data_IF_201759979284
#
_entry.id   IF_201759979284
#
_cell.length_a   1.000
_cell.length_b   1.000
_cell.length_c   1.000
_cell.angle_alpha   90.00
_cell.angle_beta   90.00
_cell.angle_gamma   90.00
#
_symmetry.space_group_name_H-M   'P 1'
#
loop_
_entity.id
_entity.type
_entity.pdbx_description
1 polymer ?
#
# COMPACT_ATOMS: atom_id res chain seq x y z
N UNK A 1 9.84 50.84 15.21
CA UNK A 1 9.82 50.10 14.02
C UNK A 1 10.10 48.87 14.42
N UNK A 2 9.21 48.19 15.41
CA UNK A 2 9.78 47.04 15.87
C UNK A 2 8.44 46.10 16.57
N UNK A 3 7.55 46.60 16.14
CA UNK A 3 5.97 45.79 16.42
C UNK A 3 5.70 45.00 15.31
N UNK A 4 6.06 45.18 13.97
CA UNK A 4 5.45 44.63 12.84
C UNK A 4 6.50 43.59 12.41
N UNK A 5 7.74 43.49 13.24
CA UNK A 5 8.83 41.81 12.66
C UNK A 5 8.09 40.75 13.71
N UNK A 6 7.67 41.00 14.81
CA UNK A 6 7.35 39.82 15.74
C UNK A 6 5.85 39.24 15.28
N UNK A 7 4.73 39.79 14.58
CA UNK A 7 3.57 39.74 14.13
C UNK A 7 3.76 38.72 12.92
N UNK A 8 4.78 38.78 12.29
CA UNK A 8 5.46 37.62 11.30
C UNK A 8 6.05 36.57 11.50
N UNK A 9 6.89 36.27 12.84
CA UNK A 9 7.54 35.37 13.06
C UNK A 9 6.67 34.55 13.88
N UNK A 10 5.44 34.84 14.49
CA UNK A 10 4.08 34.38 15.10
C UNK A 10 3.50 33.31 14.25
N UNK A 11 2.86 34.39 12.83
CA UNK A 11 2.54 33.71 12.19
C UNK A 11 2.94 32.56 11.26
N UNK A 12 4.25 32.76 11.08
CA UNK A 12 4.96 32.29 10.59
C UNK A 12 4.71 30.35 11.52
N UNK A 13 5.20 30.32 12.58
CA UNK A 13 5.15 29.37 13.95
C UNK A 13 3.69 28.72 14.07
N UNK A 14 2.67 29.35 13.16
CA UNK A 14 1.71 28.26 13.20
C UNK A 14 0.84 27.66 12.00
N UNK A 15 1.53 28.35 10.84
CA UNK A 15 1.33 27.43 9.24
C UNK A 15 2.33 26.59 9.55
N UNK A 16 3.57 25.67 10.27
CA UNK A 16 4.51 24.93 10.33
C UNK A 16 3.54 23.65 10.98
N UNK A 17 2.84 24.22 12.06
CA UNK A 17 2.50 23.43 12.83
C UNK A 17 0.92 22.17 12.39
N UNK A 18 0.24 22.53 11.34
CA UNK A 18 -0.67 21.74 11.00
C UNK A 18 -0.18 21.49 9.58
N UNK A 19 1.00 21.27 9.03
CA UNK A 19 1.35 20.35 8.02
C UNK A 19 2.17 19.22 7.74
N UNK A 20 2.03 18.81 9.23
CA UNK A 20 2.22 17.12 9.03
C UNK A 20 1.39 16.20 10.16
N UNK A 21 0.39 15.93 9.16
CA UNK A 21 -0.47 15.15 9.82
C UNK A 21 0.14 13.75 9.17
N UNK A 22 0.86 13.00 9.89
CA UNK A 22 1.81 11.58 10.02
C UNK A 22 0.04 10.93 9.05
N UNK A 23 -0.48 10.77 7.64
CA UNK A 23 -1.00 9.75 7.48
C UNK A 23 -0.39 8.38 7.76
N UNK A 24 -0.33 7.99 9.10
CA UNK A 24 0.04 6.67 9.39
C UNK A 24 -0.55 5.72 8.21
N UNK A 25 0.26 5.08 7.56
CA UNK A 25 0.05 3.71 6.66
C UNK A 25 -1.35 2.99 7.53
N UNK A 26 -2.37 3.02 7.60
CA UNK A 26 -3.22 1.61 7.78
C UNK A 26 -2.60 0.44 7.39
N UNK A 27 -2.55 -0.15 8.58
CA UNK A 27 -1.76 -1.41 8.60
C UNK A 27 -2.84 -2.68 7.53
N UNK A 28 -2.55 -2.26 6.06
CA UNK A 28 -3.71 -2.90 5.38
C UNK A 28 -3.29 -4.37 5.23
N UNK A 29 -4.57 -5.10 5.31
CA UNK A 29 -4.32 -6.33 6.30
C UNK A 29 -3.49 -7.37 5.07
N UNK A 30 -3.10 -7.81 5.62
CA UNK A 30 -1.93 -8.87 4.72
C UNK A 30 -2.24 -10.03 4.44
N UNK A 31 -3.55 -10.67 4.40
CA UNK A 31 -4.35 -11.38 3.49
C UNK A 31 -4.60 -10.78 2.05
N UNK A 32 -5.48 -9.79 2.73
CA UNK A 32 -5.48 -8.71 0.82
C UNK A 32 -4.79 -9.20 -0.43
N UNK A 33 -3.55 -8.59 -0.27
CA UNK A 33 -2.61 -8.86 -1.34
C UNK A 33 -1.72 -10.66 -1.08
N UNK A 34 -2.28 -11.56 -0.65
CA UNK A 34 -1.75 -13.15 -0.79
C UNK A 34 -2.73 -13.33 -1.89
N UNK A 35 -1.50 -14.68 -2.51
CA UNK A 35 -2.45 -15.81 -3.47
C UNK A 35 -3.64 -16.36 -2.96
N UNK A 36 -3.91 -16.36 -2.01
CA UNK A 36 -4.52 -16.92 -0.62
C UNK A 36 -6.34 -16.46 -0.42
N UNK A 37 -5.71 -14.72 -0.99
CA UNK A 37 -6.64 -13.60 -0.10
C UNK A 37 -7.94 -13.46 -1.06
N UNK A 38 -8.88 -12.88 -0.10
CA UNK A 38 -10.36 -12.61 -0.95
C UNK A 38 -10.42 -12.15 -2.14
N UNK A 39 -9.28 -11.01 -2.06
CA UNK A 39 -9.14 -10.28 -3.46
C UNK A 39 -8.84 -11.28 -4.37
N UNK A 40 -7.81 -12.02 -4.39
CA UNK A 40 -7.25 -13.06 -5.48
C UNK A 40 -8.33 -14.16 -5.68
N UNK A 41 -9.16 -14.77 -4.51
CA UNK A 41 -10.30 -15.42 -4.96
C UNK A 41 -10.79 -14.78 -5.66
N UNK A 42 -11.68 -13.23 -5.73
CA UNK A 42 -12.58 -13.03 -6.64
C UNK A 42 -12.24 -13.09 -7.84
N UNK A 43 -11.13 -12.59 -8.33
CA UNK A 43 -10.31 -12.26 -9.27
C UNK A 43 -10.54 -13.56 -10.20
N UNK A 44 -10.04 -14.56 -9.62
CA UNK A 44 -10.51 -16.58 -10.06
C UNK A 44 -11.98 -16.25 -10.32
N UNK A 45 -12.52 -16.19 -9.43
CA UNK A 45 -13.96 -16.19 -9.97
C UNK A 45 -14.57 -15.31 -10.89
N UNK A 46 -14.11 -14.12 -11.52
CA UNK A 46 -14.09 -12.73 -11.96
C UNK A 46 -13.97 -13.85 -13.38
N UNK A 47 -12.71 -14.40 -13.53
CA UNK A 47 -11.76 -14.56 -14.65
C UNK A 47 -12.79 -15.96 -15.23
N UNK A 48 -13.43 -16.49 -13.98
CA UNK A 48 -13.76 -17.84 -14.79
C UNK A 48 -15.57 -17.67 -15.19
N UNK A 49 -16.22 -16.66 -14.21
CA UNK A 49 -17.46 -16.05 -14.75
C UNK A 49 -17.77 -15.13 -15.74
N UNK A 50 -16.20 -14.61 -16.32
CA UNK A 50 -16.21 -13.81 -16.89
C UNK A 50 -16.91 -12.53 -16.93
N UNK A 51 -16.71 -12.54 -15.55
CA UNK A 51 -17.98 -11.30 -14.42
C UNK A 51 -17.18 -10.56 -13.93
N UNK A 52 -16.48 -9.09 -14.56
CA UNK A 52 -15.21 -8.11 -13.77
C UNK A 52 -16.38 -7.58 -12.84
N UNK A 53 -17.81 -7.61 -12.38
CA UNK A 53 -18.22 -7.09 -11.00
C UNK A 53 -18.07 -8.04 -9.46
N UNK A 54 -17.70 -8.88 -9.85
CA UNK A 54 -17.18 -10.05 -8.48
C UNK A 54 -15.42 -8.84 -8.43
N UNK A 55 -14.99 -8.00 -9.16
CA UNK A 55 -13.63 -7.38 -8.45
C UNK A 55 -13.97 -6.00 -8.18
N UNK A 56 -14.76 -5.34 -9.18
CA UNK A 56 -15.32 -4.09 -9.05
C UNK A 56 -15.35 -3.51 -7.79
N UNK A 57 -16.03 -4.07 -6.97
CA UNK A 57 -16.17 -4.21 -5.23
C UNK A 57 -14.84 -3.84 -4.64
N UNK A 58 -14.11 -4.59 -4.98
CA UNK A 58 -12.41 -4.14 -4.54
C UNK A 58 -11.56 -2.66 -4.72
N UNK A 59 -11.72 -2.18 -6.11
CA UNK A 59 -11.25 -0.48 -6.11
C UNK A 59 -12.10 0.54 -6.40
N UNK A 60 -11.55 1.55 -5.87
CA UNK A 60 -12.46 2.96 -5.53
C UNK A 60 -13.41 3.27 -6.88
N UNK A 61 -14.40 3.84 -7.39
CA UNK A 61 -14.71 4.32 -8.35
C UNK A 61 -14.03 4.83 -9.47
N UNK A 62 -13.34 5.85 -8.98
CA UNK A 62 -12.25 6.38 -9.83
C UNK A 62 -11.22 5.36 -10.60
N UNK A 63 -11.08 3.79 -10.21
CA UNK A 63 -9.97 3.21 -10.13
C UNK A 63 -10.82 1.93 -11.23
N UNK A 64 -12.13 2.15 -11.46
CA UNK A 64 -12.76 1.18 -12.08
C UNK A 64 -12.45 1.11 -13.77
N UNK A 65 -12.38 2.22 -14.33
CA UNK A 65 -11.48 2.28 -15.99
C UNK A 65 -10.40 1.39 -16.40
N UNK A 66 -9.59 1.68 -15.26
CA UNK A 66 -8.24 1.19 -15.34
C UNK A 66 -8.60 -0.44 -15.15
N UNK A 67 -9.35 -0.59 -13.60
CA UNK A 67 -9.64 -2.38 -13.45
C UNK A 67 -10.28 -3.08 -15.17
N UNK A 68 -11.47 -2.29 -15.99
CA UNK A 68 -11.55 -2.32 -16.51
C UNK A 68 -10.71 -3.02 -18.03
N UNK A 69 -9.97 -1.91 -18.18
CA UNK A 69 -8.80 -2.04 -19.27
C UNK A 69 -8.17 -3.33 -19.33
N UNK A 70 -7.56 -3.44 -17.64
CA UNK A 70 -6.71 -4.68 -17.57
C UNK A 70 -7.71 -5.63 -17.90
N UNK A 71 -9.00 -6.01 -17.37
CA UNK A 71 -9.76 -6.86 -16.96
C UNK A 71 -10.08 -7.70 -18.73
N UNK A 72 -10.06 -6.67 -19.19
CA UNK A 72 -10.55 -6.85 -21.03
C UNK A 72 -9.18 -7.23 -21.68
N UNK A 73 -8.01 -6.76 -21.55
CA UNK A 73 -6.66 -7.30 -22.33
C UNK A 73 -6.19 -8.90 -21.40
N UNK A 74 -6.72 -9.00 -19.56
CA UNK A 74 -6.68 -10.19 -20.05
C UNK A 74 -7.28 -11.55 -20.21
N UNK A 75 -8.41 -11.46 -20.42
CA UNK A 75 -9.87 -12.22 -21.24
C UNK A 75 -9.14 -12.37 -22.38
N UNK A 76 -8.70 -11.07 -23.52
CA UNK A 76 -9.04 -11.20 -24.32
C UNK A 76 -7.53 -12.15 -25.02
N UNK A 77 -7.12 -12.60 -24.44
CA UNK A 77 -5.54 -13.45 -24.52
C UNK A 77 -5.35 -14.73 -23.46
N UNK A 78 -5.94 -14.16 -22.66
CA UNK A 78 -5.60 -16.13 -21.51
C UNK A 78 -6.18 -17.37 -22.05
N UNK A 79 -6.61 -17.37 -23.10
CA UNK A 79 -7.63 -18.53 -23.80
C UNK A 79 -6.50 -19.17 -25.00
N UNK A 80 -5.38 -18.54 -25.11
CA UNK A 80 -4.78 -18.73 -26.31
C UNK A 80 -4.01 -19.76 -26.09
N UNK A 81 -3.47 -20.20 -24.75
CA UNK A 81 -2.78 -21.03 -23.86
C UNK A 81 -2.55 -21.27 -22.82
N UNK A 82 -2.12 -22.45 -21.72
CA UNK A 82 -1.74 -22.49 -20.53
C UNK A 82 -0.67 -21.51 -20.02
N UNK A 83 0.14 -20.83 -21.14
CA UNK A 83 1.11 -20.23 -20.45
C UNK A 83 0.72 -18.76 -20.85
N UNK A 84 0.07 -18.55 -21.76
CA UNK A 84 -1.51 -17.12 -22.14
C UNK A 84 -1.86 -17.33 -20.51
N UNK A 85 -2.58 -17.65 -20.35
CA UNK A 85 -3.75 -17.95 -19.19
C UNK A 85 -3.00 -17.35 -17.99
N UNK A 86 -1.87 -18.34 -17.94
CA UNK A 86 -0.71 -17.57 -16.70
C UNK A 86 -0.08 -16.26 -16.48
N UNK A 87 0.19 -15.99 -17.39
CA UNK A 87 0.81 -14.75 -17.86
C UNK A 87 -0.58 -13.31 -17.69
N UNK A 88 -1.53 -13.98 -18.34
CA UNK A 88 -2.58 -12.88 -18.40
C UNK A 88 -3.35 -12.99 -16.71
N UNK A 89 -3.46 -13.98 -16.23
CA UNK A 89 -4.12 -14.01 -15.35
C UNK A 89 -3.55 -13.47 -13.77
N UNK A 90 -2.28 -13.74 -14.20
CA UNK A 90 -1.31 -12.83 -13.59
C UNK A 90 -1.07 -11.23 -13.29
N UNK A 91 -1.20 -10.98 -14.58
CA UNK A 91 -1.57 -9.71 -14.88
C UNK A 91 -2.20 -8.75 -14.27
N UNK A 92 -3.36 -10.11 -14.77
CA UNK A 92 -4.35 -9.11 -13.80
C UNK A 92 -4.50 -9.34 -12.18
N UNK A 93 -3.62 -10.19 -11.53
CA UNK A 93 -3.77 -10.32 -10.24
C UNK A 93 -3.19 -9.38 -9.56
N UNK A 94 -1.98 -8.85 -10.03
CA UNK A 94 -1.07 -7.69 -9.63
C UNK A 94 -1.82 -6.55 -9.90
N UNK A 95 -2.32 -5.82 -11.04
CA UNK A 95 -2.89 -4.90 -10.90
C UNK A 95 -3.81 -4.92 -9.99
N UNK A 96 -4.98 -5.75 -10.10
CA UNK A 96 -6.13 -5.03 -8.85
C UNK A 96 -5.14 -5.59 -7.41
N UNK A 97 -4.86 -6.01 -6.97
CA UNK A 97 -4.06 -6.12 -5.52
C UNK A 97 -2.82 -4.36 -5.57
N UNK A 98 -2.29 -3.81 -6.78
CA UNK A 98 -1.94 -2.90 -6.47
C UNK A 98 -3.03 -1.62 -6.62
N UNK A 99 -4.34 -1.76 -7.22
CA UNK A 99 -5.41 -0.45 -7.16
C UNK A 99 -5.80 -1.06 -5.82
N UNK A 100 -5.70 -2.08 -5.52
CA UNK A 100 -6.68 -2.30 -3.66
C UNK A 100 -5.80 -1.74 -3.15
N UNK A 101 -4.55 -1.76 -2.65
CA UNK A 101 -3.93 -1.51 -2.05
C UNK A 101 -3.42 -0.05 -1.44
N UNK A 102 -3.65 0.65 -3.20
CA UNK A 102 -3.45 1.89 -3.44
C UNK A 102 -4.77 2.51 -2.11
N UNK A 103 -5.65 2.09 -2.30
CA UNK A 103 -7.29 2.59 -1.94
C UNK A 103 -7.11 2.52 -0.51
N UNK A 104 -6.72 1.46 0.55
CA UNK A 104 -6.27 1.44 1.51
C UNK A 104 -5.32 2.28 1.84
N UNK A 105 -4.40 2.79 1.20
CA UNK A 105 -3.63 3.99 1.72
C UNK A 105 -2.05 3.49 1.59
N UNK A 106 -2.14 2.05 1.19
CA UNK A 106 -0.60 1.11 1.28
C UNK A 106 -0.05 0.98 0.33
N UNK A 107 1.17 0.87 0.37
CA UNK A 107 2.11 0.50 -0.99
C UNK A 107 2.26 -0.52 -1.65
N UNK A 108 2.09 -1.22 -2.48
CA UNK A 108 2.29 -2.50 -3.35
C UNK A 108 3.80 -2.89 -3.46
N UNK A 109 3.39 -4.55 -2.62
CA UNK A 109 4.80 -5.14 -2.33
C UNK A 109 5.01 -5.87 -3.14
N UNK A 110 3.86 -6.42 -4.19
CA UNK A 110 3.68 -7.68 -4.37
C UNK A 110 2.74 -9.12 -3.88
N UNK A 111 2.27 -9.42 -5.02
CA UNK A 111 1.75 -10.50 -4.48
C UNK A 111 2.41 -11.38 -3.46
N UNK A 112 1.73 -11.38 -1.78
CA UNK A 112 2.70 -12.71 -1.29
C UNK A 112 2.71 -14.59 -1.97
N UNK A 113 3.47 -15.41 -2.09
CA UNK A 113 3.31 -16.48 -2.49
C UNK A 113 1.84 -17.65 -1.66
N UNK A 114 1.45 -18.01 -2.25
CA UNK A 114 0.29 -19.19 -1.71
C UNK A 114 0.87 -20.01 -0.65
N UNK A 115 0.14 -20.32 0.31
CA UNK A 115 0.86 -20.43 1.47
C UNK A 115 1.34 -19.38 2.65
N UNK A 116 1.68 -18.36 2.39
CA UNK A 116 2.43 -17.03 3.00
C UNK A 116 1.42 -16.76 4.45
N UNK A 117 1.83 -17.11 5.78
CA UNK A 117 1.27 -17.34 7.02
C UNK A 117 0.55 -15.93 6.83
N UNK A 118 -0.50 -15.97 7.77
CA UNK A 118 -1.39 -14.96 7.70
C UNK A 118 -1.54 -14.27 9.63
N UNK A 119 -1.74 -13.21 9.57
CA UNK A 119 -1.69 -12.52 11.35
C UNK A 119 -3.04 -13.84 11.79
N UNK A 120 -2.30 -14.18 13.11
CA UNK A 120 -3.56 -14.92 14.00
C UNK A 120 -4.94 -13.90 13.85
N UNK A 121 -5.17 -13.11 14.20
CA UNK A 121 -6.41 -11.83 14.14
C UNK A 121 -7.11 -12.08 12.80
N UNK A 122 -6.30 -11.67 11.58
CA UNK A 122 -6.92 -11.68 10.48
C UNK A 122 -7.63 -12.84 9.87
N UNK A 123 -6.93 -14.27 10.73
CA UNK A 123 -7.13 -15.81 10.49
C UNK A 123 -8.75 -15.82 11.16
N UNK A 124 -8.53 -15.48 12.40
CA UNK A 124 -10.16 -16.01 13.42
C UNK A 124 -10.92 -14.41 12.75
N UNK A 125 -10.58 -13.32 11.85
CA UNK A 125 -11.76 -12.68 11.25
C UNK A 125 -12.24 -13.60 10.27
N UNK A 126 -12.03 -13.81 9.37
CA UNK A 126 -12.22 -14.66 8.06
C UNK A 126 -13.04 -15.72 8.89
N UNK A 127 -12.41 -16.64 9.72
CA UNK A 127 -13.20 -17.65 10.61
C UNK A 127 -14.57 -17.07 11.45
N UNK A 128 -14.45 -16.11 11.50
CA UNK A 128 -15.49 -15.65 12.19
C UNK A 128 -16.90 -15.10 11.60
N UNK A 129 -16.35 -14.37 10.22
CA UNK A 129 -17.33 -14.17 9.33
C UNK A 129 -17.88 -15.20 8.68
N UNK A 130 -17.02 -16.54 8.13
CA UNK A 130 -17.52 -17.84 7.51
C UNK A 130 -18.11 -18.72 8.51
N UNK A 131 -18.52 -18.07 9.83
CA UNK A 131 -18.75 -19.03 10.57
C UNK A 131 -19.82 -18.47 11.30
N UNK A 132 -20.32 -17.14 11.53
CA UNK A 132 -21.45 -16.14 11.77
C UNK A 132 -21.38 -15.45 13.27
N UNK A 133 -20.41 -16.12 13.85
CA UNK A 133 -20.03 -15.61 15.43
C UNK A 133 -18.80 -15.41 15.75
N UNK A 134 -18.38 -14.60 16.76
CA UNK A 134 -16.65 -14.24 16.83
C UNK A 134 -15.96 -15.55 18.26
N UNK A 135 -16.79 -16.50 17.81
CA UNK A 135 -15.65 -17.67 18.99
C UNK A 135 -14.43 -17.77 18.49
N UNK A 136 -14.06 -17.59 17.17
CA UNK A 136 -13.04 -17.67 16.97
C UNK A 136 -11.90 -16.76 17.35
N UNK A 137 -12.19 -15.62 18.07
CA UNK A 137 -11.54 -14.57 18.45
C UNK A 137 -10.86 -14.51 19.43
N UNK A 138 -11.61 -15.35 20.51
CA UNK A 138 -11.61 -15.44 21.79
C UNK A 138 -9.95 -16.74 22.47
N UNK A 139 -9.81 -16.77 21.07
CA UNK A 139 -8.00 -17.52 21.20
C UNK A 139 -7.05 -16.64 20.82
N UNK A 140 -7.63 -15.01 20.50
CA UNK A 140 -6.57 -14.75 19.85
C UNK A 140 -6.88 -12.70 20.46
N UNK A 141 -7.70 -12.75 20.66
CA UNK A 141 -7.91 -11.67 21.53
C UNK A 141 -8.39 -11.73 23.47
N UNK A 142 -8.00 -10.76 24.02
CA UNK A 142 -8.36 -10.49 25.68
C UNK A 142 -9.87 -10.84 25.59
N UNK A 143 -10.62 -11.45 25.70
CA UNK A 143 -12.15 -11.97 26.32
C UNK A 143 -12.52 -10.19 26.61
N UNK A 144 -12.04 -9.28 27.11
CA UNK A 144 -12.93 -8.35 27.62
C UNK A 144 -12.86 -7.10 26.38
N UNK A 145 -12.07 -7.41 25.06
CA UNK A 145 -12.10 -6.59 23.74
C UNK A 145 -12.67 -7.33 23.26
N UNK A 146 -13.70 -8.38 23.09
CA UNK A 146 -14.15 -9.40 22.46
C UNK A 146 -15.64 -8.42 21.82
N UNK A 147 -15.92 -8.18 22.92
CA UNK A 147 -17.00 -6.64 22.66
C UNK A 147 -16.84 -5.53 21.86
N UNK A 148 -15.86 -5.28 21.61
CA UNK A 148 -15.64 -3.87 21.29
C UNK A 148 -15.87 -4.56 19.70
N UNK A 149 -15.89 -5.10 18.95
CA UNK A 149 -15.69 -6.19 17.30
C UNK A 149 -17.57 -6.04 17.10
N UNK A 150 -18.19 -6.36 18.39
CA UNK A 150 -19.27 -6.36 17.97
C UNK A 150 -19.78 -5.67 16.28
N UNK A 151 -19.51 -4.36 16.61
CA UNK A 151 -20.28 -3.35 15.99
C UNK A 151 -19.91 -3.92 14.29
N UNK A 152 -18.34 -3.79 14.19
CA UNK A 152 -17.70 -4.27 13.06
C UNK A 152 -18.03 -5.53 12.52
N UNK A 153 -18.28 -6.45 13.31
CA UNK A 153 -18.62 -7.83 12.58
C UNK A 153 -19.77 -7.68 12.30
N UNK A 154 -20.66 -7.24 12.43
CA UNK A 154 -22.20 -7.26 12.68
C UNK A 154 -23.20 -6.44 11.21
N UNK A 155 -21.74 -5.46 10.84
CA UNK A 155 -21.97 -5.02 9.53
C UNK A 155 -21.23 -5.44 8.79
N UNK A 156 -20.67 -6.54 8.86
CA UNK A 156 -20.16 -7.22 7.39
C UNK A 156 -21.50 -8.28 7.35
N UNK A 157 -22.16 -9.12 8.84
CA UNK A 157 -23.14 -9.83 8.25
C UNK A 157 -24.03 -9.48 7.44
N UNK A 158 -24.34 -7.57 7.64
CA UNK A 158 -25.76 -7.44 7.02
C UNK A 158 -25.60 -6.83 5.70
N UNK A 159 -23.91 -6.64 5.48
CA UNK A 159 -23.64 -6.48 4.04
C UNK A 159 -23.28 -7.88 3.26
N UNK A 160 -23.25 -8.61 3.85
CA UNK A 160 -22.05 -9.91 3.49
C UNK A 160 -22.87 -10.86 2.30
N UNK A 161 -24.41 -10.62 1.68
CA UNK A 161 -25.52 -10.48 0.97
C UNK A 161 -25.48 -9.63 0.21
N UNK A 162 -25.37 -9.57 -1.28
CA UNK A 162 -25.66 -8.42 -2.18
C UNK A 162 -25.54 -9.53 -3.32
N UNK A 163 -26.49 -8.51 -4.51
CA UNK A 163 -26.38 -9.10 -5.70
C UNK A 163 -24.91 -8.55 -6.34
N UNK A 164 -24.37 -9.56 -6.95
CA UNK A 164 -23.15 -9.53 -7.49
C UNK A 164 -23.09 -8.25 -8.80
N UNK A 165 -24.38 -7.80 -9.20
CA UNK A 165 -24.67 -6.65 -10.41
C UNK A 165 -24.64 -5.40 -9.34
N UNK A 166 -24.95 -5.96 -8.08
CA UNK A 166 -25.03 -4.03 -7.63
C UNK A 166 -23.60 -3.97 -6.82
N UNK A 167 -22.56 -3.13 -7.57
CA UNK A 167 -21.20 -2.72 -6.96
C UNK A 167 -21.16 -2.16 -5.77
N UNK A 168 -22.23 -1.00 -6.14
CA UNK A 168 -22.10 -0.16 -4.48
C UNK A 168 -22.38 -1.10 -3.29
N UNK A 169 -23.06 -2.01 -3.42
CA UNK A 169 -23.20 -3.24 -2.02
C UNK A 169 -22.22 -3.74 -1.76
N UNK A 170 -21.44 -4.06 -2.81
CA UNK A 170 -20.69 -4.98 -3.07
C UNK A 170 -18.86 -4.14 -2.31
N UNK A 171 -19.40 -2.87 -2.17
CA UNK A 171 -18.19 -1.95 -1.45
C UNK A 171 -18.26 -1.57 -0.38
N UNK A 172 -19.66 -1.37 0.09
CA UNK A 172 -20.07 -1.06 1.64
C UNK A 172 -19.82 -3.06 1.78
N UNK A 173 -19.86 -3.87 1.39
CA UNK A 173 -18.70 -5.34 2.20
C UNK A 173 -17.90 -4.75 2.18
N UNK A 174 -17.35 -5.13 1.30
CA UNK A 174 -15.41 -4.95 1.05
C UNK A 174 -15.34 -3.76 2.25
N UNK A 175 -15.88 -2.67 2.39
CA UNK A 175 -15.61 -1.45 3.58
C UNK A 175 -15.79 -1.90 5.26
N UNK A 176 -16.82 -3.05 5.13
CA UNK A 176 -17.22 -3.35 6.33
C UNK A 176 -15.78 -4.69 6.91
N UNK A 177 -15.33 -5.55 5.88
CA UNK A 177 -14.78 -6.60 5.54
C UNK A 177 -13.41 -5.58 6.39
N UNK A 178 -12.68 -5.03 5.55
CA UNK A 178 -11.98 -4.14 6.30
C UNK A 178 -11.59 -3.73 7.33
N UNK A 179 -12.66 -3.12 7.61
CA UNK A 179 -12.94 -2.34 9.10
C UNK A 179 -13.10 -3.37 10.16
N UNK A 180 -13.59 -4.49 9.87
CA UNK A 180 -13.45 -5.62 11.00
C UNK A 180 -12.12 -6.03 10.88
N UNK A 181 -11.61 -6.52 9.93
CA UNK A 181 -10.24 -7.22 10.23
C UNK A 181 -8.77 -6.20 10.17
N UNK A 182 -8.98 -5.13 10.06
CA UNK A 182 -8.16 -4.11 11.07
C UNK A 182 -8.64 -4.03 12.07
N UNK A 183 -9.37 -3.87 12.60
CA UNK A 183 -10.25 -3.58 14.20
C UNK A 183 -9.79 -5.18 15.07
N UNK A 184 -9.51 -6.28 14.25
CA UNK A 184 -9.51 -7.15 14.90
C UNK A 184 -7.56 -7.63 15.08
N UNK A 185 -7.17 -7.02 14.12
CA UNK A 185 -5.38 -7.03 13.86
C UNK A 185 -5.65 -6.10 15.37
N UNK A 186 -5.74 -4.54 14.76
CA UNK A 186 -5.48 -3.80 16.70
C UNK A 186 -5.82 -4.15 17.35
N UNK A 187 -6.99 -4.65 17.95
CA UNK A 187 -7.25 -5.13 19.52
C UNK A 187 -6.18 -6.62 19.63
N UNK A 188 -5.92 -7.32 18.57
CA UNK A 188 -4.76 -8.37 19.16
C UNK A 188 -3.41 -8.12 19.42
N UNK A 189 -2.72 -6.98 18.91
CA UNK A 189 -1.68 -6.68 18.58
C UNK A 189 -1.64 -5.32 19.64
N UNK A 190 -2.12 -5.41 20.59
CA UNK A 190 -2.24 -5.12 22.24
C UNK A 190 -1.03 -5.14 22.86
N UNK A 191 0.27 -3.79 23.08
CA UNK A 191 1.18 -4.10 23.66
C UNK A 191 3.02 -3.93 22.95
N UNK A 192 2.97 -3.62 21.33
CA UNK A 192 4.13 -3.34 20.77
C UNK A 192 4.26 -1.64 20.58
N UNK A 193 3.82 -0.68 21.45
CA UNK A 193 4.06 0.80 21.56
C UNK A 193 4.23 1.24 22.63
N UNK A 194 5.27 0.04 23.34
CA UNK A 194 6.16 0.44 24.64
C UNK A 194 6.70 1.74 24.29
N UNK A 195 6.78 3.03 24.66
CA UNK A 195 7.50 4.41 24.47
C UNK A 195 8.98 4.06 24.55
N UNK A 196 9.52 4.00 23.40
CA UNK A 196 11.06 4.28 22.61
C UNK A 196 11.28 5.90 23.28
N UNK A 197 11.64 6.17 24.16
CA UNK A 197 12.24 7.37 25.15
C UNK A 197 13.66 6.90 24.74
N UNK A 198 13.94 7.66 23.41
CA UNK A 198 15.43 7.61 22.78
C UNK A 198 15.94 8.60 23.54
N UNK A 199 16.73 8.60 24.98
CA UNK A 199 17.55 9.62 25.49
C UNK A 199 18.39 9.49 24.62
N UNK A 200 18.92 10.77 23.59
CA UNK A 200 20.10 11.02 22.73
C UNK A 200 21.41 11.66 23.64
N UNK A 201 21.92 10.79 24.65
CA UNK A 201 23.26 11.19 24.88
C UNK A 201 24.36 11.39 23.98
N UNK A 202 24.36 12.13 23.51
CA UNK A 202 25.82 12.83 22.97
C UNK A 202 26.97 12.35 23.46
N UNK A 203 27.63 11.35 22.73
CA UNK A 203 29.03 11.13 23.31
C UNK A 203 29.82 11.57 22.27
N UNK A 204 30.88 12.95 22.39
CA UNK A 204 32.01 13.48 22.07
C UNK A 204 33.17 12.12 21.48
N UNK A 205 33.18 11.58 20.21
CA UNK A 205 34.33 11.43 19.79
C UNK A 205 35.55 12.34 19.11
N UNK A 206 36.60 12.36 19.87
CA UNK A 206 37.76 13.20 19.44
C UNK A 206 38.45 12.23 17.83
N UNK A 207 38.67 12.81 17.16
CA UNK A 207 39.27 12.26 16.04
C UNK A 207 40.68 12.38 16.54
N UNK A 208 41.18 10.54 16.57
CA UNK A 208 43.04 10.38 16.31
C UNK A 208 43.41 10.02 14.98
N UNK A 209 44.18 10.52 14.40
CA UNK A 209 45.08 10.56 12.74
C UNK A 209 45.81 9.95 13.37
N UNK A 210 46.22 8.69 12.68
CA UNK A 210 47.46 7.56 12.35
C UNK A 210 47.39 7.31 11.18
N UNK A 211 48.62 7.68 10.40
CA UNK A 211 48.94 7.08 9.15
C UNK A 211 49.31 5.66 9.26
N UNK A 212 49.27 5.01 8.28
CA UNK A 212 49.86 3.68 8.12
C UNK A 212 49.78 3.34 6.43
N UNK A 213 51.34 3.35 5.95
CA UNK A 213 51.65 3.04 4.46
C UNK A 213 52.07 1.61 4.44
N UNK A 214 51.28 1.05 3.61
CA UNK A 214 52.00 -0.13 2.94
C UNK A 214 51.44 -1.00 1.72
N UNK A 215 51.94 -0.98 0.56
CA UNK A 215 51.87 -1.83 -0.63
C UNK A 215 51.29 -3.36 -0.56
N UNK A 216 50.58 -3.81 -1.42
CA UNK A 216 50.86 -4.57 -1.85
C UNK A 216 49.52 -5.11 -3.09
N UNK A 217 50.57 -6.17 -4.23
CA UNK A 217 50.04 -5.75 -5.66
C UNK A 217 48.74 -6.94 -5.95
N UNK A 218 48.00 -6.51 -6.60
CA UNK A 218 47.46 -7.51 -7.64
C UNK A 218 45.61 -7.96 -7.91
N UNK A 219 44.91 -6.90 -8.88
CA UNK A 219 43.62 -8.15 -9.45
C UNK A 219 42.44 -7.89 -8.72
N UNK A 220 41.80 -7.53 -10.27
CA UNK A 220 40.72 -7.55 -10.42
C UNK A 220 39.17 -7.07 -9.92
N UNK A 221 38.75 -6.33 -11.21
CA UNK A 221 37.76 -5.54 -11.71
C UNK A 221 36.53 -4.76 -10.38
N UNK A 222 36.88 -3.33 -10.62
CA UNK A 222 35.78 -2.60 -9.91
C UNK A 222 34.31 -2.70 -10.25
N UNK A 223 33.66 -3.11 -9.68
CA UNK A 223 31.81 -2.92 -10.45
C UNK A 223 31.60 -1.57 -9.93
N UNK A 224 31.47 -0.84 -10.55
CA UNK A 224 30.97 0.53 -10.69
C UNK A 224 29.55 0.70 -9.96
N UNK A 225 29.36 1.23 -8.88
CA UNK A 225 27.99 1.77 -8.09
C UNK A 225 26.84 2.35 -9.01
N UNK A 226 25.90 2.24 -9.09
CA UNK A 226 25.21 3.38 -9.90
C UNK A 226 24.47 4.80 -9.73
N UNK A 227 25.57 4.75 -8.20
CA UNK A 227 24.95 5.94 -7.66
C UNK A 227 25.78 7.41 -8.45
N UNK A 228 26.06 7.59 -9.22
CA UNK A 228 26.82 8.55 -10.65
C UNK A 228 25.38 9.26 -11.93
N UNK A 229 24.18 8.92 -11.90
CA UNK A 229 23.45 9.11 -12.67
C UNK A 229 22.52 10.17 -12.85
N UNK A 230 22.61 11.05 -11.89
CA UNK A 230 22.02 12.33 -11.61
C UNK A 230 22.99 13.66 -11.33
N UNK A 231 22.40 14.36 -12.18
CA UNK A 231 23.26 15.72 -12.58
C UNK A 231 24.32 15.96 -13.73
N UNK A 232 23.99 15.95 -14.65
CA UNK A 232 24.75 17.51 -15.59
C UNK A 232 24.08 17.17 -17.06
N UNK A 233 22.98 18.56 -17.29
CA UNK A 233 22.88 18.75 -18.85
C UNK A 233 22.01 20.01 -18.57
N UNK A 234 22.44 21.08 -17.90
CA UNK A 234 22.01 22.84 -17.52
C UNK A 234 22.73 23.56 -18.62
N UNK A 235 22.54 24.26 -19.54
CA UNK A 235 23.54 25.10 -20.31
C UNK A 235 24.47 24.72 -20.77
N UNK A 236 24.12 24.97 -22.38
CA UNK A 236 24.47 26.23 -23.65
C UNK A 236 24.22 25.65 -24.91
N UNK A 237 24.02 26.38 -25.42
CA UNK A 237 23.25 26.72 -27.16
C UNK A 237 22.59 28.24 -27.07
N UNK A 238 22.84 29.70 -26.81
CA UNK A 238 22.77 30.79 -27.61
C UNK A 238 22.33 30.54 -29.10
N UNK A 239 21.80 30.15 -29.62
CA UNK A 239 21.62 30.12 -31.18
C UNK A 239 21.00 31.87 -31.38
N UNK A 240 22.00 32.66 -31.83
CA UNK A 240 22.01 33.58 -32.60
C UNK A 240 21.28 34.01 -33.65
N UNK A 241 19.86 33.38 -34.19
CA UNK A 241 19.16 34.15 -35.08
C UNK A 241 18.19 35.49 -35.84
N UNK A 242 18.91 36.35 -35.82
CA UNK A 242 18.46 37.51 -35.87
C UNK A 242 18.13 37.41 -38.10
N UNK A 243 16.83 37.77 -37.74
CA UNK A 243 16.00 38.00 -39.15
C UNK A 243 16.06 39.25 -39.10
N UNK A 244 16.10 40.06 -40.39
CA UNK A 244 16.04 41.23 -40.89
C UNK A 244 14.78 41.33 -41.28
N UNK A 245 13.93 42.44 -40.65
CA UNK A 245 12.95 43.19 -41.60
C UNK A 245 13.31 44.20 -42.55
N UNK A 246 13.22 43.78 -44.08
CA UNK A 246 13.20 45.07 -45.10
C UNK A 246 11.84 45.79 -45.29
N UNK A 247 11.31 46.74 -44.88
CA UNK A 247 10.41 47.82 -45.27
C UNK A 247 10.78 48.42 -46.54
N UNK A 248 10.18 48.79 -47.93
CA UNK A 248 10.95 49.85 -48.89
C UNK A 248 12.11 49.32 -49.61
#
# INVERSE_FOLDING_TARGET
MGKKKKIYTTMAATVAAVGIMFVAPLTASAHCDTMDGPVIGDAQRALNENNINYITKWVMPENEAELTYIFNQTVAVRDDSAAAQKLADQYLFENLVRIHRTSEGAAYAGIKPEGTPVEEAVAAADASIATGNLNPMEEVIENEKISELEESFNQVLRTQEFDTDDVEAGREYVEAYVTFTHLSEELAGGEEEAHANEEHVSEDTEASEVAHETETKATSATVLPWSLAGLFFITTLIGHFRHPRKKA
#
